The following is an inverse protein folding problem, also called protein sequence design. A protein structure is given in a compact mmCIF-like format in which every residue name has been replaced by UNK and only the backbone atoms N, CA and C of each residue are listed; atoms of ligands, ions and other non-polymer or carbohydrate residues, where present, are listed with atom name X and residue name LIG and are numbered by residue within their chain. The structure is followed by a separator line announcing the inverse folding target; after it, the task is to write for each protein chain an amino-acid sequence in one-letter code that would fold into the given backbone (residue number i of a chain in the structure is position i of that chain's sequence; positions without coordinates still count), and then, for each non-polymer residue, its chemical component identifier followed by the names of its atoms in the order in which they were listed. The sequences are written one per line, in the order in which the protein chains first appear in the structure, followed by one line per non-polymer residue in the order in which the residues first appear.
data_IF_304154839125
#
_entry.id   IF_304154839125
#
_cell.length_a   1.000
_cell.length_b   1.000
_cell.length_c   1.000
_cell.angle_alpha   90.00
_cell.angle_beta   90.00
_cell.angle_gamma   90.00
#
_symmetry.space_group_name_H-M   'P 1'
#
loop_
_entity.id
_entity.type
_entity.pdbx_description
1 polymer ?
#
# COMPACT_ATOMS: atom_id res chain seq x y z
N UNK A 1 -0.07 0.34 -17.75
CA UNK A 1 1.49 0.27 -18.26
C UNK A 1 1.67 -0.94 -18.23
N UNK A 2 2.27 -1.28 -19.70
CA UNK A 2 2.48 -2.81 -20.07
C UNK A 2 3.84 -2.89 -19.86
N UNK A 3 4.25 -4.31 -19.27
CA UNK A 3 5.75 -4.37 -18.63
C UNK A 3 5.66 -5.74 -19.28
N UNK A 4 6.91 -6.46 -19.38
CA UNK A 4 7.46 -7.70 -20.49
C UNK A 4 7.49 -8.47 -18.96
N UNK A 5 7.13 -9.98 -18.66
CA UNK A 5 7.16 -10.66 -17.65
C UNK A 5 7.00 -12.46 -18.45
N UNK A 6 8.38 -13.16 -17.72
CA UNK A 6 8.86 -14.48 -18.25
C UNK A 6 8.15 -15.52 -17.51
N UNK A 7 6.98 -16.06 -18.11
CA UNK A 7 6.46 -17.79 -17.10
C UNK A 7 7.49 -18.75 -17.58
N UNK A 8 7.43 -19.53 -16.50
CA UNK A 8 8.18 -20.74 -16.90
C UNK A 8 6.83 -21.87 -17.06
N UNK A 9 6.68 -22.80 -18.64
CA UNK A 9 5.82 -23.34 -19.12
C UNK A 9 6.50 -24.60 -19.07
N UNK A 10 6.88 -25.87 -18.80
CA UNK A 10 7.46 -26.62 -18.46
C UNK A 10 8.84 -26.54 -18.70
N UNK A 11 9.66 -26.58 -19.85
CA UNK A 11 10.91 -26.44 -19.81
C UNK A 11 11.51 -25.24 -20.97
N UNK A 12 10.29 -24.40 -21.17
CA UNK A 12 10.41 -22.74 -22.38
C UNK A 12 10.01 -21.92 -21.01
N UNK A 13 10.84 -20.75 -21.51
CA UNK A 13 10.32 -19.69 -21.13
C UNK A 13 9.89 -18.40 -21.64
N UNK A 14 8.61 -18.28 -22.04
CA UNK A 14 8.00 -17.46 -22.69
C UNK A 14 7.33 -16.25 -22.10
N UNK A 15 7.88 -15.08 -22.95
CA UNK A 15 7.52 -13.71 -22.48
C UNK A 15 6.21 -12.87 -22.73
N UNK A 16 5.63 -12.74 -21.78
CA UNK A 16 3.80 -12.31 -22.12
C UNK A 16 3.83 -11.09 -21.67
N UNK A 17 3.32 -10.29 -22.24
CA UNK A 17 2.97 -8.73 -21.85
C UNK A 17 1.64 -8.75 -20.70
N UNK A 18 2.17 -8.14 -19.93
CA UNK A 18 1.69 -8.08 -18.62
C UNK A 18 1.09 -6.43 -18.64
N UNK A 19 -0.18 -6.35 -18.47
CA UNK A 19 -0.72 -4.33 -18.01
C UNK A 19 -1.12 -4.42 -16.64
N UNK A 20 -0.12 -3.54 -16.28
CA UNK A 20 -0.23 -3.07 -14.90
C UNK A 20 -1.58 -2.26 -15.10
N UNK A 21 -2.69 -2.11 -14.23
CA UNK A 21 -3.52 -1.67 -14.07
C UNK A 21 -4.18 -1.06 -12.57
N UNK A 22 -4.90 0.16 -12.72
CA UNK A 22 -5.20 1.03 -11.41
C UNK A 22 -5.54 -0.45 -10.52
N UNK A 23 -4.78 -0.19 -9.52
CA UNK A 23 -5.52 -0.97 -8.48
C UNK A 23 -7.48 -1.10 -8.06
N UNK A 24 -8.03 -2.40 -8.15
CA UNK A 24 -9.02 -2.14 -7.67
C UNK A 24 -9.26 -2.32 -5.94
N UNK A 25 -11.00 -2.55 -5.95
CA UNK A 25 -11.37 -2.39 -4.33
C UNK A 25 -10.50 -3.72 -3.34
N UNK A 26 -10.70 -4.78 -4.15
CA UNK A 26 -9.76 -6.10 -3.31
C UNK A 26 -7.73 -5.88 -3.39
N UNK A 27 -7.43 -5.49 -4.34
CA UNK A 27 -5.84 -5.23 -4.39
C UNK A 27 -5.74 -4.41 -3.39
N UNK A 28 -6.62 -2.79 -3.49
CA UNK A 28 -6.91 -2.14 -2.41
C UNK A 28 -6.90 -2.61 -0.51
N UNK A 29 -7.51 -3.30 -0.55
CA UNK A 29 -8.08 -3.94 1.40
C UNK A 29 -6.72 -4.92 1.08
N UNK A 30 -5.95 -5.78 0.24
CA UNK A 30 -4.99 -6.60 0.46
C UNK A 30 -3.90 -5.53 0.84
N UNK A 31 -3.64 -4.39 -0.18
CA UNK A 31 -2.17 -3.56 0.30
C UNK A 31 -2.81 -2.77 1.73
N UNK A 32 -3.92 -2.53 2.26
CA UNK A 32 -3.79 -2.03 3.50
C UNK A 32 -3.32 -3.09 4.59
N UNK A 33 -3.88 -4.54 4.21
CA UNK A 33 -3.85 -5.78 5.31
C UNK A 33 -2.15 -6.18 5.33
N UNK A 34 -1.56 -5.63 3.87
CA UNK A 34 -0.12 -5.71 3.89
C UNK A 34 0.36 -4.83 4.92
N UNK A 35 0.56 -3.41 4.45
CA UNK A 35 0.84 -2.63 5.04
C UNK A 35 0.64 -2.62 6.84
N UNK A 36 -0.52 -2.78 7.51
CA UNK A 36 -0.54 -3.22 8.62
C UNK A 36 0.47 -4.52 9.32
N UNK A 37 0.47 -5.41 8.36
CA UNK A 37 1.42 -6.53 8.89
C UNK A 37 2.96 -5.95 8.84
N UNK A 38 3.64 -5.16 7.72
CA UNK A 38 4.91 -4.48 7.65
C UNK A 38 5.02 -3.71 8.93
N UNK A 39 4.01 -2.98 9.35
CA UNK A 39 4.06 -2.15 10.87
C UNK A 39 4.15 -3.04 11.83
N UNK A 40 3.34 -3.91 12.34
CA UNK A 40 3.51 -5.06 13.29
C UNK A 40 4.84 -5.76 13.22
N UNK A 41 5.28 -6.32 12.13
CA UNK A 41 6.50 -6.74 12.23
C UNK A 41 8.14 -5.68 12.39
N UNK A 42 7.70 -4.39 11.90
CA UNK A 42 8.45 -3.48 12.54
C UNK A 42 8.48 -2.40 13.80
N UNK A 43 7.22 -3.08 14.85
CA UNK A 43 6.84 -2.73 15.67
C UNK A 43 7.51 -3.83 16.78
N UNK A 44 7.46 -4.88 15.98
CA UNK A 44 8.02 -5.81 17.31
C UNK A 44 9.14 -6.03 17.37
N UNK A 45 9.83 -5.79 16.28
CA UNK A 45 11.50 -5.40 16.26
C UNK A 45 12.17 -4.56 16.54
N UNK A 46 12.82 -4.13 17.63
CA UNK A 46 13.42 -2.58 17.96
C UNK A 46 14.33 -2.39 16.87
N UNK A 47 15.29 -2.85 16.17
CA UNK A 47 16.17 -3.05 15.24
C UNK A 47 15.03 -2.28 14.03
N UNK A 48 14.29 -2.88 13.60
CA UNK A 48 13.57 -2.18 12.56
C UNK A 48 12.99 -1.46 12.91
N UNK A 49 12.13 -1.14 13.96
CA UNK A 49 11.88 0.08 14.36
C UNK A 49 12.92 1.24 14.51
N UNK A 50 13.88 1.10 15.09
CA UNK A 50 14.95 2.38 14.61
C UNK A 50 15.65 2.69 13.44
N UNK A 51 15.75 1.62 12.55
CA UNK A 51 15.88 1.83 11.32
C UNK A 51 15.01 2.62 10.43
N UNK A 52 13.67 2.27 10.51
CA UNK A 52 12.31 2.83 9.82
C UNK A 52 12.70 4.02 10.59
N UNK A 53 12.19 3.95 11.69
CA UNK A 53 12.65 5.94 12.27
C UNK A 53 13.44 6.28 12.13
N UNK A 54 14.45 5.91 11.80
CA UNK A 54 15.86 6.64 11.12
C UNK A 54 15.88 7.17 9.81
N UNK A 55 15.20 6.17 8.85
CA UNK A 55 14.91 6.54 7.33
C UNK A 55 13.73 7.53 7.24
N UNK A 56 12.78 7.47 8.49
CA UNK A 56 11.95 8.55 8.10
C UNK A 56 11.88 9.51 8.92
N UNK A 57 12.70 10.01 9.64
CA UNK A 57 12.83 11.02 10.65
C UNK A 57 13.32 11.99 10.47
N UNK A 58 13.81 12.03 9.00
CA UNK A 58 14.16 13.51 8.62
C UNK A 58 13.34 14.05 8.36
N UNK A 59 11.66 14.79 9.06
CA UNK A 59 11.01 15.39 8.78
C UNK A 59 10.07 15.93 9.70
N UNK A 60 10.23 14.86 11.65
CA UNK A 60 9.69 15.14 12.35
C UNK A 60 10.04 13.91 13.54
N UNK A 61 10.58 14.13 14.16
CA UNK A 61 10.90 13.12 15.61
C UNK A 61 9.81 12.23 16.12
N UNK A 62 8.75 12.84 16.09
CA UNK A 62 7.82 12.58 17.24
C UNK A 62 6.52 11.53 16.75
N UNK A 63 6.00 11.46 15.10
CA UNK A 63 5.16 10.49 14.51
C UNK A 63 5.64 8.84 14.48
N UNK A 64 4.45 8.19 15.51
CA UNK A 64 4.22 6.91 15.44
C UNK A 64 4.17 6.82 13.93
N UNK A 65 4.90 5.19 13.36
CA UNK A 65 4.47 4.67 12.46
C UNK A 65 3.13 4.59 12.16
N UNK A 66 2.24 4.93 12.01
CA UNK A 66 0.84 4.96 11.63
C UNK A 66 0.67 4.93 10.00
N UNK A 67 -0.05 3.44 9.74
CA UNK A 67 -0.96 3.45 8.73
C UNK A 67 -0.88 4.48 7.46
N UNK A 68 -1.23 5.86 7.90
CA UNK A 68 -1.28 6.79 7.59
C UNK A 68 -0.22 7.39 7.04
N UNK A 69 0.90 7.43 7.73
CA UNK A 69 2.33 8.17 7.68
C UNK A 69 2.91 7.13 6.63
N UNK A 70 3.20 6.00 6.85
CA UNK A 70 4.35 5.04 5.71
C UNK A 70 3.00 4.83 4.80
N UNK A 71 1.92 5.41 4.55
CA UNK A 71 1.01 5.67 3.13
C UNK A 71 1.24 6.73 2.44
N UNK A 72 1.15 7.85 3.10
CA UNK A 72 2.05 9.46 2.89
C UNK A 72 3.99 9.15 1.97
N UNK A 73 4.54 8.31 2.81
CA UNK A 73 5.86 8.49 2.12
C UNK A 73 5.79 6.90 1.66
N UNK A 74 4.86 6.31 1.00
CA UNK A 74 4.64 5.45 0.20
C UNK A 74 5.75 4.83 -0.55
N UNK A 75 6.20 5.53 -1.68
CA UNK A 75 7.46 5.43 -2.46
C UNK A 75 8.69 5.17 -1.54
N UNK A 76 9.26 6.07 -0.72
CA UNK A 76 10.20 5.74 -0.07
C UNK A 76 9.96 4.38 0.96
N UNK A 77 9.08 4.54 1.84
CA UNK A 77 8.61 3.18 2.24
C UNK A 77 8.94 2.36 1.93
N UNK A 78 8.34 1.89 0.60
CA UNK A 78 8.60 0.77 -0.02
C UNK A 78 9.56 0.25 -0.36
N UNK A 79 11.04 1.51 -1.03
CA UNK A 79 12.07 0.51 -0.77
C UNK A 79 13.21 0.34 0.34
N UNK A 80 12.46 0.78 1.49
CA UNK A 80 12.77 0.62 2.96
C UNK A 80 12.38 -1.07 3.26
N UNK A 81 10.77 -0.91 2.80
CA UNK A 81 10.58 -2.61 2.96
C UNK A 81 11.08 -3.66 2.23
N UNK A 82 11.43 -3.30 0.69
CA UNK A 82 11.78 -3.83 -0.08
C UNK A 82 13.80 -4.71 0.48
N UNK A 83 13.96 -3.55 1.26
CA UNK A 83 15.83 -4.15 1.38
C UNK A 83 15.34 -4.38 3.06
N UNK A 84 14.62 -4.58 4.16
CA UNK A 84 14.39 -5.08 5.41
C UNK A 84 13.72 -6.08 5.40
N UNK A 85 12.13 -5.69 5.10
CA UNK A 85 11.43 -6.88 5.12
C UNK A 85 11.28 -7.28 3.67
N UNK A 86 12.06 -8.44 3.21
CA UNK A 86 11.67 -8.19 1.27
C UNK A 86 10.68 -9.14 0.92
N UNK A 87 10.26 -9.89 2.03
CA UNK A 87 9.21 -11.27 1.95
C UNK A 87 7.65 -10.44 1.54
N UNK A 88 7.63 -9.36 2.56
CA UNK A 88 6.42 -8.24 2.31
C UNK A 88 6.48 -7.57 1.48
N UNK A 89 7.53 -7.05 1.36
CA UNK A 89 7.81 -5.98 0.17
C UNK A 89 7.14 -6.43 -1.03
N UNK A 90 7.60 -7.94 -1.85
CA UNK A 90 7.40 -8.38 -2.36
C UNK A 90 5.71 -9.20 -2.96
N UNK A 91 5.33 -9.30 -1.72
CA UNK A 91 3.55 -9.84 -1.68
C UNK A 91 2.60 -8.48 -1.70
N UNK A 92 3.58 -7.43 -1.24
CA UNK A 92 2.76 -6.05 -1.98
C UNK A 92 2.77 -5.59 -3.23
N UNK A 93 4.11 -6.00 -3.92
CA UNK A 93 4.69 -5.51 -5.21
C UNK A 93 3.52 -6.53 -6.21
N UNK A 94 3.39 -7.70 -5.76
CA UNK A 94 2.74 -8.57 -6.40
C UNK A 94 1.38 -7.99 -6.28
N UNK A 95 0.47 -7.85 -5.19
CA UNK A 95 -0.78 -7.44 -4.72
C UNK A 95 -0.99 -5.80 -5.71
N UNK A 96 -0.35 -5.00 -5.94
CA UNK A 96 -0.11 -3.78 -6.69
C UNK A 96 -0.15 -4.01 -8.11
N UNK A 97 1.04 -4.38 -9.34
CA UNK A 97 0.71 -5.34 -9.97
C UNK A 97 0.02 -6.15 -10.53
N UNK A 98 -1.06 -7.09 -9.70
CA UNK A 98 -1.87 -7.93 -10.21
C UNK A 98 -1.07 -9.05 -10.59
N UNK A 99 0.21 -9.19 -10.52
CA UNK A 99 1.21 -10.35 -10.52
C UNK A 99 0.96 -11.52 -9.23
N UNK A 100 1.36 -12.69 -9.59
CA UNK A 100 1.46 -13.89 -8.40
C UNK A 100 2.98 -13.40 -7.91
N UNK A 101 3.20 -13.53 -6.54
CA UNK A 101 4.08 -13.20 -5.27
C UNK A 101 5.66 -14.41 -6.35
N UNK A 102 5.12 -15.65 -6.57
CA UNK A 102 6.10 -16.77 -7.61
C UNK A 102 6.20 -16.06 -8.56
N UNK A 103 5.28 -15.85 -9.40
CA UNK A 103 5.91 -14.86 -11.07
C UNK A 103 6.86 -14.12 -10.53
N UNK A 104 6.19 -12.99 -9.59
CA UNK A 104 7.11 -11.41 -10.04
C UNK A 104 8.79 -12.62 -9.14
N UNK A 105 8.93 -13.06 -8.61
CA UNK A 105 10.17 -13.43 -7.72
C UNK A 105 11.42 -14.29 -8.88
N UNK A 106 10.36 -14.94 -9.94
CA UNK A 106 11.17 -15.65 -10.65
C UNK A 106 11.62 -14.53 -11.60
N UNK A 107 11.44 -13.52 -11.80
CA UNK A 107 11.90 -12.35 -12.85
C UNK A 107 13.17 -12.08 -12.52
N UNK A 108 13.53 -11.39 -13.67
CA UNK A 108 15.06 -10.83 -13.30
C UNK A 108 15.15 -9.53 -12.21
N UNK A 109 16.12 -9.12 -12.24
CA UNK A 109 15.87 -7.68 -11.22
C UNK A 109 15.49 -6.63 -12.17
N UNK A 110 15.97 -6.48 -13.29
CA UNK A 110 15.71 -5.50 -14.04
C UNK A 110 14.47 -5.23 -14.21
N UNK A 111 13.62 -6.35 -14.37
CA UNK A 111 12.77 -7.45 -14.94
C UNK A 111 11.29 -5.96 -14.07
N UNK A 112 12.02 -7.05 -12.71
CA UNK A 112 11.37 -6.49 -11.48
C UNK A 112 10.97 -5.00 -11.03
N UNK A 113 12.20 -4.22 -11.45
CA UNK A 113 12.15 -3.03 -11.63
C UNK A 113 11.09 -2.23 -12.23
N UNK A 114 11.61 -2.58 -13.81
CA UNK A 114 10.42 -2.20 -14.34
C UNK A 114 8.81 -2.59 -14.11
N UNK A 115 8.48 -3.48 -13.39
CA UNK A 115 7.15 -4.03 -12.54
C UNK A 115 6.57 -2.55 -11.46
N UNK A 116 8.09 -2.39 -10.54
CA UNK A 116 7.75 -1.68 -9.88
C UNK A 116 7.64 -0.07 -10.15
N UNK A 117 8.42 0.16 -10.85
CA UNK A 117 8.07 1.51 -11.88
C UNK A 117 6.75 1.48 -12.59
N UNK A 118 6.17 1.10 -12.98
CA UNK A 118 4.98 0.40 -14.14
C UNK A 118 3.60 0.91 -12.64
N UNK A 119 4.04 -0.09 -11.33
CA UNK A 119 3.03 0.07 -10.37
C UNK A 119 3.20 1.39 -9.78
N UNK A 120 4.04 2.33 -9.62
CA UNK A 120 3.85 3.94 -9.22
C UNK A 120 3.49 4.54 -10.08
N UNK A 121 3.30 4.39 -11.47
CA UNK A 121 3.01 5.48 -12.79
C UNK A 121 1.87 4.97 -12.40
N UNK A 122 1.28 3.69 -12.13
CA UNK A 122 -0.13 3.57 -13.16
C UNK A 122 -1.06 3.46 -11.22
N UNK A 123 -0.76 3.61 -10.77
CA UNK A 123 -0.86 3.52 -8.97
C UNK A 123 -0.40 5.07 -8.49
N UNK A 124 -0.99 5.78 -8.51
CA UNK A 124 -0.91 7.08 -7.85
C UNK A 124 -1.19 6.98 -6.15
N UNK A 125 -0.32 6.39 -5.66
CA UNK A 125 -0.91 6.00 -4.03
C UNK A 125 -1.22 7.33 -3.38
N UNK A 126 -0.50 8.65 -3.42
CA UNK A 126 -0.57 9.13 -2.87
C UNK A 126 -2.37 10.21 -3.21
N UNK A 127 -2.90 9.81 -4.28
CA UNK A 127 -3.99 10.09 -4.98
C UNK A 127 -5.63 9.43 -4.33
N UNK A 128 -5.18 8.55 -4.25
CA UNK A 128 -5.88 7.12 -4.00
C UNK A 128 -6.01 7.55 -2.43
N UNK A 129 -5.25 7.89 -1.51
CA UNK A 129 -4.89 8.17 -0.14
C UNK A 129 -5.98 9.16 -0.08
N UNK A 130 -5.90 10.21 -0.48
CA UNK A 130 -6.58 11.62 -0.45
C UNK A 130 -7.42 11.34 -0.79
N UNK A 131 -7.76 10.76 -1.81
CA UNK A 131 -9.84 10.27 -2.00
C UNK A 131 -10.17 9.70 -1.08
N UNK A 132 -9.23 8.49 -0.31
CA UNK A 132 -10.10 7.75 0.88
C UNK A 132 -10.04 8.69 2.44
N UNK A 133 -9.50 9.49 2.51
CA UNK A 133 -9.29 10.33 3.32
C UNK A 133 -10.68 11.43 3.46
N UNK A 134 -10.43 12.44 2.08
CA UNK A 134 -11.34 12.79 1.71
C UNK A 134 -12.63 12.27 2.12
N UNK A 135 -13.21 11.44 1.32
CA UNK A 135 -14.57 10.23 1.42
C UNK A 135 -14.90 9.75 2.89
N UNK A 136 -13.54 9.61 3.41
CA UNK A 136 -14.08 9.22 4.87
C UNK A 136 -14.43 10.69 6.30
N UNK A 137 -14.11 11.39 6.08
CA UNK A 137 -14.05 12.75 6.30
C UNK A 137 -15.67 13.31 5.94
N UNK A 138 -15.82 13.23 4.75
CA UNK A 138 -17.06 12.99 4.40
C UNK A 138 -18.39 12.43 5.56
N UNK A 139 -17.99 11.04 5.18
CA UNK A 139 -18.49 10.31 5.92
C UNK A 139 -19.09 10.56 7.29
N UNK A 140 -17.92 10.85 8.56
CA UNK A 140 -17.77 11.11 9.51
C UNK A 140 -18.75 12.73 9.62
N UNK A 141 -18.67 13.57 8.71
CA UNK A 141 -19.42 14.93 9.28
C UNK A 141 -21.16 14.37 8.83
N UNK A 142 -21.44 13.96 7.51
CA UNK A 142 -22.32 13.04 7.55
C UNK A 142 -23.13 12.21 8.66
N UNK A 143 -22.45 11.65 9.52
CA UNK A 143 -23.09 10.76 10.50
C UNK A 143 -22.99 11.70 11.52
N UNK A 144 -22.11 12.65 11.73
CA UNK A 144 -22.46 13.72 12.64
C UNK A 144 -23.85 14.63 12.57
N UNK A 145 -23.41 14.64 11.82
CA UNK A 145 -25.28 15.56 11.55
C UNK A 145 -26.71 14.73 11.78
N UNK A 146 -26.63 13.59 11.24
CA UNK A 146 -27.54 12.88 11.42
C UNK A 146 -27.81 12.31 12.71
N UNK A 147 -26.63 12.08 13.55
CA UNK A 147 -26.86 12.23 15.50
C UNK A 147 -27.92 13.78 15.90
N UNK A 148 -27.15 14.40 15.65
CA UNK A 148 -27.46 15.82 15.79
C UNK A 148 -29.10 15.97 15.76
N UNK A 149 -29.43 15.36 14.49
CA UNK A 149 -30.44 15.63 13.87
C UNK A 149 -31.57 15.02 15.17
N UNK A 150 -31.50 13.68 15.24
CA UNK A 150 -31.79 12.40 16.31
C UNK A 150 -31.93 12.90 17.58
N UNK A 151 -30.80 13.48 18.00
CA UNK A 151 -30.77 14.04 19.21
C UNK A 151 -32.16 15.55 19.22
N UNK A 152 -31.98 16.05 18.80
CA UNK A 152 -32.68 17.18 18.67
C UNK A 152 -34.23 17.19 18.29
N UNK A 153 -34.28 16.15 17.81
CA UNK A 153 -36.00 15.19 17.40
C UNK A 153 -36.08 14.38 18.51
N UNK A 154 -35.49 14.03 19.46
CA UNK A 154 -36.13 13.42 20.67
C UNK A 154 -36.50 14.12 21.92
N UNK A 155 -35.33 15.58 21.77
CA UNK A 155 -35.29 16.55 22.91
C UNK A 155 -36.80 17.41 22.51
N UNK A 156 -37.72 17.63 21.09
CA UNK A 156 -38.93 18.09 21.14
C UNK A 156 -39.99 17.59 21.18
N UNK A 157 -39.66 15.85 21.61
CA UNK A 157 -40.59 14.97 21.98
C UNK A 157 -40.38 14.49 23.49
N UNK A 158 -39.72 14.94 24.40
CA UNK A 158 -39.87 15.00 25.91
C UNK A 158 -40.41 16.78 26.50
#
# INVERSE_FOLDING_TARGET
MKVNIKVKQDNTVETIQHEVQSINVFQFQKTLKGIKNIIGIINEDEALKQTFTDMFAAENQDEELSVTYVIARAAGAFEAVLINIPDEGFELLATLSGLEKKTLMEQKVEDVFDIYDAVLEVNDIEKIVERAKKSFAATKKATKFMRKRVEATAQKQA
#
